data_IF_628737578408
#
_entry.id   IF_628737578408
#
_cell.length_a   1.000
_cell.length_b   1.000
_cell.length_c   1.000
_cell.angle_alpha   90.00
_cell.angle_beta   90.00
_cell.angle_gamma   90.00
#
_symmetry.space_group_name_H-M   'P 1'
#
loop_
_entity.id
_entity.type
_entity.pdbx_description
1 polymer ?
#
# COMPACT_ATOMS: atom_id res chain seq x y z
N UNK A 1 -11.45 -16.57 14.97
CA UNK A 1 -10.87 -15.44 13.91
C UNK A 1 -10.33 -16.20 13.26
N UNK A 2 -11.13 -16.27 11.93
CA UNK A 2 -10.52 -17.28 10.94
C UNK A 2 -10.60 -16.39 9.23
N UNK A 3 -10.09 -15.45 9.50
CA UNK A 3 -9.99 -15.00 7.64
C UNK A 3 -8.63 -15.19 7.30
N UNK A 4 -9.49 -16.09 6.22
CA UNK A 4 -7.93 -16.70 5.21
C UNK A 4 -6.61 -15.84 5.10
N UNK A 5 -5.41 -16.39 4.95
CA UNK A 5 -4.73 -15.18 5.03
C UNK A 5 -4.52 -14.40 4.00
N UNK A 6 -5.30 -14.60 3.06
CA UNK A 6 -5.40 -14.06 1.69
C UNK A 6 -6.31 -12.32 2.28
N UNK A 7 -7.55 -12.92 3.24
CA UNK A 7 -8.16 -11.81 3.42
C UNK A 7 -7.75 -10.66 4.36
N UNK A 8 -6.68 -11.10 5.43
CA UNK A 8 -6.14 -10.41 6.41
C UNK A 8 -4.97 -9.46 5.47
N UNK A 9 -4.59 -9.95 4.44
CA UNK A 9 -3.57 -9.31 3.86
C UNK A 9 -4.11 -8.32 3.08
N UNK A 10 -5.35 -8.48 2.31
CA UNK A 10 -6.19 -7.50 1.71
C UNK A 10 -6.48 -6.66 2.79
N UNK A 11 -7.05 -7.05 3.88
CA UNK A 11 -7.11 -6.06 5.31
C UNK A 11 -6.26 -4.81 5.39
N UNK A 12 -4.78 -5.54 5.67
CA UNK A 12 -3.94 -4.89 6.43
C UNK A 12 -3.65 -3.69 4.60
N UNK A 13 -3.88 -4.27 3.33
CA UNK A 13 -4.13 -3.38 2.39
C UNK A 13 -4.91 -1.70 2.34
N UNK A 14 -6.07 -2.54 2.91
CA UNK A 14 -7.08 -1.46 2.95
C UNK A 14 -6.70 -0.24 3.79
N UNK A 15 -6.11 -1.07 5.04
CA UNK A 15 -5.59 -0.10 6.43
C UNK A 15 -4.71 0.76 6.08
N UNK A 16 -3.56 0.47 5.64
CA UNK A 16 -2.82 1.02 4.88
C UNK A 16 -3.05 2.31 3.96
N UNK A 17 -3.74 1.95 3.12
CA UNK A 17 -4.20 2.52 2.48
C UNK A 17 -5.03 4.14 2.98
N UNK A 18 -6.06 3.81 3.73
CA UNK A 18 -7.06 4.12 4.65
C UNK A 18 -6.00 5.49 5.69
N UNK A 19 -5.08 4.77 5.86
CA UNK A 19 -3.99 5.66 6.66
C UNK A 19 -3.05 6.60 6.13
N UNK A 20 -3.10 6.37 5.12
CA UNK A 20 -2.29 7.32 3.94
C UNK A 20 -3.99 8.84 3.91
N UNK A 21 -4.76 8.28 3.53
CA UNK A 21 -5.70 9.17 3.21
C UNK A 21 -5.86 9.82 4.60
N UNK A 22 -6.30 9.55 5.77
CA UNK A 22 -6.75 10.04 7.15
C UNK A 22 -5.38 11.04 7.57
N UNK A 23 -4.22 10.92 7.32
CA UNK A 23 -2.76 11.57 8.00
C UNK A 23 -2.54 11.92 7.21
N UNK A 24 -2.88 12.11 5.39
CA UNK A 24 -2.36 13.19 4.78
C UNK A 24 -2.53 14.70 5.53
N UNK A 25 -4.21 14.85 5.56
CA UNK A 25 -4.25 16.18 6.18
C UNK A 25 -3.47 16.62 7.49
N UNK A 26 -2.98 15.60 8.13
CA UNK A 26 -2.65 15.88 9.48
C UNK A 26 -0.73 16.43 9.24
N UNK A 27 -0.33 15.33 8.58
CA UNK A 27 0.83 15.93 7.76
C UNK A 27 0.62 17.31 6.99
N UNK A 28 0.00 17.62 6.27
CA UNK A 28 0.14 19.20 5.84
C UNK A 28 0.57 20.29 6.76
N UNK A 29 -0.13 19.80 7.62
CA UNK A 29 0.01 20.98 9.38
C UNK A 29 1.04 20.70 9.74
N UNK A 30 2.22 20.00 9.59
CA UNK A 30 3.61 20.34 9.52
C UNK A 30 4.31 20.60 8.20
N UNK A 31 5.74 21.17 8.71
CA UNK A 31 6.43 21.58 7.61
C UNK A 31 6.71 20.51 6.03
N UNK A 32 6.25 21.08 4.80
CA UNK A 32 6.61 20.42 3.66
C UNK A 32 7.57 19.53 3.30
N UNK A 33 8.32 19.57 4.10
CA UNK A 33 9.73 18.32 4.40
C UNK A 33 9.17 17.18 5.23
N UNK A 34 8.46 17.27 6.30
CA UNK A 34 7.79 16.47 7.15
C UNK A 34 6.41 15.81 6.56
N UNK A 35 6.13 16.53 5.79
CA UNK A 35 4.61 15.56 5.07
C UNK A 35 5.51 14.68 3.83
N UNK A 36 6.76 15.03 3.06
CA UNK A 36 7.10 14.33 2.27
C UNK A 36 7.88 12.68 3.17
N UNK A 37 8.60 13.04 3.80
CA UNK A 37 9.24 11.79 4.75
C UNK A 37 8.19 11.12 5.25
N UNK A 38 6.54 11.74 5.86
CA UNK A 38 5.63 11.08 6.53
C UNK A 38 5.00 9.99 5.37
N UNK A 39 4.38 10.87 4.18
CA UNK A 39 4.02 10.27 3.10
C UNK A 39 4.91 9.47 2.17
N UNK A 40 6.82 9.44 2.42
CA UNK A 40 6.96 7.58 1.91
C UNK A 40 7.35 6.65 2.69
N UNK A 41 7.34 6.98 3.98
CA UNK A 41 7.57 6.10 4.93
C UNK A 41 6.03 5.60 5.18
N UNK A 42 4.98 5.74 5.11
CA UNK A 42 3.58 5.30 4.60
C UNK A 42 3.46 4.67 3.22
N UNK A 43 3.91 5.36 2.20
CA UNK A 43 4.25 4.69 1.03
C UNK A 43 4.76 3.15 1.10
N UNK A 44 5.71 3.29 1.64
CA UNK A 44 6.46 1.72 1.79
C UNK A 44 5.92 1.02 2.54
N UNK A 45 5.05 1.38 3.46
CA UNK A 45 4.29 0.34 4.67
C UNK A 45 3.08 -0.19 3.71
N UNK A 46 2.31 0.63 2.76
CA UNK A 46 1.27 0.54 2.09
C UNK A 46 1.99 -0.53 0.46
N UNK A 47 3.26 -0.60 0.56
CA UNK A 47 4.02 -1.45 -0.74
C UNK A 47 4.44 -3.11 0.06
N UNK A 48 4.50 -2.67 1.24
CA UNK A 48 4.90 -4.06 1.93
C UNK A 48 3.61 -4.68 1.76
N UNK A 49 2.64 -4.35 2.61
CA UNK A 49 1.26 -4.81 2.14
C UNK A 49 0.79 -5.21 1.27
N UNK A 50 0.74 -4.51 -0.01
CA UNK A 50 0.86 -4.66 -1.41
C UNK A 50 1.31 -6.68 -1.77
N UNK A 51 2.86 -6.24 -1.43
CA UNK A 51 3.86 -7.79 -2.23
C UNK A 51 3.50 -8.70 -1.07
N UNK A 52 2.87 -7.96 -0.03
CA UNK A 52 2.73 -9.80 1.26
C UNK A 52 1.44 -10.47 0.51
N UNK A 53 0.32 -9.08 0.71
CA UNK A 53 -0.49 -9.73 -0.13
C UNK A 53 -0.63 -10.74 -1.71
N UNK A 54 0.12 -10.14 -2.53
CA UNK A 54 0.65 -10.80 -3.81
C UNK A 54 1.42 -12.51 -3.38
N UNK A 55 2.13 -12.01 -2.76
CA UNK A 55 3.15 -13.77 -2.01
C UNK A 55 1.79 -14.64 -1.48
N UNK A 56 0.53 -14.09 -0.79
CA UNK A 56 -0.15 -15.01 -0.47
C UNK A 56 -1.09 -15.58 -1.70
N UNK A 57 -1.14 -14.77 -2.86
CA UNK A 57 -1.48 -15.04 -3.93
C UNK A 57 -2.76 -14.26 -4.16
N UNK A 58 -3.21 -12.78 -3.68
CA UNK A 58 -4.28 -11.79 -4.06
C UNK A 58 -3.37 -11.40 -5.86
N UNK A 59 -4.80 -11.07 -6.30
CA UNK A 59 -4.78 -10.24 -7.33
C UNK A 59 -4.10 -8.92 -7.45
N UNK A 60 -3.56 -8.69 -8.40
CA UNK A 60 -2.83 -7.17 -8.64
C UNK A 60 -4.49 -6.61 -8.85
N UNK A 61 -5.38 -6.68 -9.52
CA UNK A 61 -6.40 -5.94 -9.64
C UNK A 61 -7.25 -5.80 -8.50
N UNK A 62 -7.46 -6.86 -7.61
CA UNK A 62 -8.51 -6.89 -6.20
C UNK A 62 -7.58 -5.80 -5.04
N UNK A 63 -5.90 -5.91 -4.90
CA UNK A 63 -5.14 -5.38 -4.50
C UNK A 63 -4.86 -3.52 -5.05
N UNK A 64 -5.24 -3.26 -5.99
CA UNK A 64 -6.04 -1.71 -6.95
C UNK A 64 -6.85 -1.42 -6.26
N UNK A 65 -8.22 -2.30 -5.94
CA UNK A 65 -9.19 -2.15 -5.47
C UNK A 65 -9.16 -1.25 -3.85
N UNK A 66 -8.27 -2.45 -3.73
CA UNK A 66 -7.98 -2.36 -1.83
C UNK A 66 -7.28 -1.44 -1.39
N UNK A 67 -6.48 -1.03 -2.11
CA UNK A 67 -5.61 0.35 -2.40
C UNK A 67 -6.34 1.28 -2.77
N UNK A 68 -7.25 1.27 -3.30
CA UNK A 68 -7.79 2.79 -4.14
C UNK A 68 -6.94 3.56 -4.81
N UNK A 69 -5.81 2.38 -5.41
CA UNK A 69 -4.60 2.87 -6.17
C UNK A 69 -4.50 2.60 -7.40
N UNK A 70 -4.08 2.78 -8.87
CA UNK A 70 -4.55 2.68 -10.76
C UNK A 70 -3.80 1.08 -10.20
N UNK A 71 -4.08 0.25 -10.96
CA UNK A 71 -3.36 -0.86 -11.26
C UNK A 71 -1.95 -0.87 -12.11
N UNK A 72 -1.76 -0.21 -12.66
CA UNK A 72 -0.11 1.03 -12.95
C UNK A 72 0.74 0.56 -12.04
N UNK A 73 0.00 0.99 -10.56
CA UNK A 73 0.90 1.81 -9.67
C UNK A 73 1.22 0.18 -9.00
N UNK A 74 0.26 -0.54 -8.56
CA UNK A 74 0.52 -1.92 -7.81
C UNK A 74 1.57 -2.49 -9.11
N UNK A 75 1.14 -2.49 -10.16
CA UNK A 75 1.82 -3.44 -10.81
C UNK A 75 3.50 -2.45 -11.22
N UNK A 76 3.68 -1.49 -11.05
CA UNK A 76 4.81 -1.36 -10.56
C UNK A 76 5.47 -1.19 -9.19
N UNK A 77 4.58 -1.58 -8.23
CA UNK A 77 5.30 -1.99 -7.16
C UNK A 77 6.12 -3.54 -6.55
N UNK A 78 4.90 -4.23 -7.80
CA UNK A 78 5.01 -5.91 -7.87
C UNK A 78 6.25 -5.88 -8.44
N UNK A 79 6.34 -5.42 -10.18
CA UNK A 79 7.24 -5.52 -10.92
C UNK A 79 8.66 -4.78 -11.00
N UNK A 80 8.39 -3.53 -10.53
CA UNK A 80 10.00 -2.42 -10.16
C UNK A 80 10.17 -3.02 -8.72
N UNK A 81 10.02 -3.89 -7.85
CA UNK A 81 10.29 -4.70 -6.85
C UNK A 81 11.27 -6.09 -6.69
N UNK A 82 11.65 -6.21 -7.97
CA UNK A 82 12.66 -6.81 -8.12
C UNK A 82 13.23 -5.59 -9.72
N UNK A 83 14.82 -5.80 -8.86
CA UNK A 83 15.73 -5.19 -9.80
C UNK A 83 15.61 -6.11 -11.03
N UNK A 84 15.36 -5.08 -12.07
CA UNK A 84 15.56 -5.66 -13.24
C UNK A 84 16.60 -5.82 -14.00
N UNK A 85 16.95 -6.82 -14.68
CA UNK A 85 18.79 -7.11 -15.21
C UNK A 85 19.15 -5.99 -15.78
#
# INVERSE_FOLDING_TARGET
MNGSPMEEARHAVRQAAQRLTEEAPALTAGSAEALEAGLATRAADLKEAVVTAWHVGAQPEDLAEDAEMDLDTIAAWLFHGGEGP
#
